data_IF_166641993665
#
_entry.id   IF_166641993665
#
_cell.length_a   1.000
_cell.length_b   1.000
_cell.length_c   1.000
_cell.angle_alpha   90.00
_cell.angle_beta   90.00
_cell.angle_gamma   90.00
#
_symmetry.space_group_name_H-M   'P 1'
#
loop_
_entity.id
_entity.type
_entity.pdbx_description
1 polymer ?
#
# COMPACT_ATOMS: atom_id res chain seq x y z
N UNK A 1 63.76 -32.39 2.89
CA UNK A 1 63.73 -33.69 1.61
C UNK A 1 62.72 -34.52 2.61
N UNK A 2 62.57 -35.82 1.89
CA UNK A 2 61.87 -35.44 0.93
C UNK A 2 60.42 -36.46 0.57
N UNK A 3 59.90 -36.15 -0.44
CA UNK A 3 59.12 -37.04 -1.68
C UNK A 3 57.58 -37.52 -1.32
N UNK A 4 56.44 -37.33 -1.74
CA UNK A 4 55.80 -37.81 -3.11
C UNK A 4 55.53 -39.30 -2.99
N UNK A 5 54.34 -38.99 -3.38
CA UNK A 5 53.61 -40.12 -4.64
C UNK A 5 52.41 -40.28 -4.72
N UNK A 6 51.85 -39.47 -5.54
CA UNK A 6 50.50 -40.12 -6.50
C UNK A 6 50.79 -41.47 -7.36
N UNK A 7 49.63 -42.32 -7.73
CA UNK A 7 48.76 -42.16 -8.63
C UNK A 7 47.25 -42.50 -7.99
N UNK A 8 46.38 -41.80 -9.20
CA UNK A 8 44.91 -42.94 -9.72
C UNK A 8 45.64 -43.98 -10.37
N UNK A 9 44.62 -44.63 -11.24
CA UNK A 9 43.47 -44.45 -12.32
C UNK A 9 42.86 -45.07 -11.90
N UNK A 10 40.94 -44.65 -12.86
CA UNK A 10 40.80 -45.40 -14.12
C UNK A 10 39.75 -46.87 -13.38
N UNK A 11 38.51 -46.91 -14.12
CA UNK A 11 37.83 -47.41 -14.93
C UNK A 11 36.18 -47.11 -14.82
N UNK A 12 35.61 -46.53 -15.91
CA UNK A 12 34.48 -46.60 -16.39
C UNK A 12 34.28 -48.10 -17.15
N UNK A 13 32.77 -48.63 -17.51
CA UNK A 13 32.08 -48.50 -18.42
C UNK A 13 31.11 -48.49 -18.37
N UNK A 14 30.12 -47.68 -19.53
CA UNK A 14 28.92 -47.59 -19.88
C UNK A 14 28.53 -49.32 -20.81
N UNK A 15 27.72 -49.92 -21.85
CA UNK A 15 26.41 -48.74 -22.36
C UNK A 15 25.21 -49.42 -22.23
N UNK A 16 24.22 -49.49 -22.80
CA UNK A 16 22.83 -50.15 -22.67
C UNK A 16 21.45 -49.73 -23.02
N UNK A 17 21.61 -48.71 -23.89
CA UNK A 17 20.47 -49.07 -25.29
C UNK A 17 18.92 -49.76 -24.13
N UNK A 18 17.71 -48.26 -25.45
CA UNK A 18 16.94 -48.25 -25.93
C UNK A 18 15.68 -47.06 -25.78
N UNK A 19 15.80 -46.82 -26.82
CA UNK A 19 14.84 -46.17 -27.84
C UNK A 19 13.57 -46.09 -27.79
N UNK A 20 12.78 -45.21 -27.46
CA UNK A 20 11.49 -44.65 -27.87
C UNK A 20 10.66 -43.57 -27.83
N UNK A 21 10.87 -43.02 -29.06
CA UNK A 21 10.41 -41.46 -29.60
C UNK A 21 8.85 -41.77 -29.63
N UNK A 22 8.35 -40.58 -29.03
CA UNK A 22 7.02 -39.61 -29.84
C UNK A 22 6.69 -38.35 -28.85
N UNK A 23 7.15 -37.35 -30.03
CA UNK A 23 6.04 -36.19 -30.35
C UNK A 23 4.57 -36.76 -31.09
N UNK A 24 4.20 -35.42 -31.79
CA UNK A 24 3.70 -34.16 -30.54
C UNK A 24 2.24 -34.29 -30.13
N UNK A 25 2.04 -33.54 -30.05
CA UNK A 25 0.35 -32.79 -29.65
C UNK A 25 0.00 -31.19 -29.26
N UNK A 26 0.33 -30.48 -30.17
CA UNK A 26 0.09 -28.74 -29.45
C UNK A 26 -1.46 -29.26 -29.68
N UNK A 27 -1.92 -28.29 -28.16
CA UNK A 27 -3.15 -27.93 -28.07
C UNK A 27 -3.56 -26.08 -27.71
N UNK A 28 -3.26 -25.59 -28.65
CA UNK A 28 -3.44 -24.07 -28.33
C UNK A 28 -4.73 -24.17 -27.23
N UNK A 29 -4.79 -23.53 -26.04
CA UNK A 29 -5.74 -23.36 -25.98
C UNK A 29 -5.72 -21.60 -25.33
N UNK A 30 -6.58 -20.89 -25.92
CA UNK A 30 -6.84 -19.42 -25.86
C UNK A 30 -7.62 -19.34 -24.52
N UNK A 31 -7.25 -18.14 -23.55
CA UNK A 31 -8.13 -17.79 -22.77
C UNK A 31 -9.65 -17.15 -23.08
N UNK A 32 -10.57 -17.62 -23.27
CA UNK A 32 -11.53 -17.30 -23.38
C UNK A 32 -11.84 -16.25 -22.17
N UNK A 33 -12.14 -15.36 -22.37
CA UNK A 33 -12.81 -14.54 -21.30
C UNK A 33 -14.47 -14.05 -21.16
N UNK A 34 -14.78 -15.78 -20.13
CA UNK A 34 -15.66 -15.64 -19.99
C UNK A 34 -16.05 -14.42 -18.93
N UNK A 35 -16.78 -13.27 -18.61
CA UNK A 35 -17.19 -12.38 -17.94
C UNK A 35 -18.39 -12.91 -17.35
N UNK A 36 -18.16 -13.70 -15.96
CA UNK A 36 -19.47 -14.06 -15.12
C UNK A 36 -19.30 -13.01 -14.33
N UNK A 37 -20.35 -11.92 -14.60
CA UNK A 37 -21.23 -11.21 -13.42
C UNK A 37 -22.06 -12.40 -12.41
N UNK A 38 -20.84 -12.21 -11.24
CA UNK A 38 -21.76 -12.78 -10.49
C UNK A 38 -22.34 -12.27 -9.54
N UNK A 39 -23.47 -11.66 -9.43
CA UNK A 39 -24.21 -10.78 -8.55
C UNK A 39 -23.72 -11.19 -6.85
N UNK A 40 -22.37 -11.22 -6.31
CA UNK A 40 -22.72 -11.49 -5.52
C UNK A 40 -22.41 -10.29 -4.76
N UNK A 41 -23.08 -10.01 -3.65
CA UNK A 41 -23.02 -8.73 -2.81
C UNK A 41 -21.71 -8.41 -2.54
N UNK A 42 -21.02 -7.86 -2.64
CA UNK A 42 -19.40 -7.19 -2.11
C UNK A 42 -18.88 -7.58 -0.30
N UNK A 43 -18.43 -8.29 0.18
CA UNK A 43 -18.10 -8.61 1.38
C UNK A 43 -16.88 -8.19 1.63
N UNK A 44 -16.96 -7.95 3.26
CA UNK A 44 -15.43 -7.50 3.83
C UNK A 44 -15.06 -6.23 3.40
N UNK A 45 -14.13 -5.58 3.20
CA UNK A 45 -13.71 -4.13 2.54
C UNK A 45 -14.29 -3.86 0.93
N UNK A 46 -14.96 -4.53 0.17
CA UNK A 46 -15.23 -4.36 -0.55
C UNK A 46 -16.48 -3.71 -0.58
N UNK A 47 -17.50 -4.24 0.88
CA UNK A 47 -18.48 -3.59 1.01
C UNK A 47 -18.81 -2.26 1.86
N UNK A 48 -17.36 -1.74 2.18
CA UNK A 48 -17.26 -0.24 2.66
C UNK A 48 -16.99 0.58 1.64
N UNK A 49 -18.32 0.96 1.34
CA UNK A 49 -18.56 2.33 0.31
C UNK A 49 -19.06 3.37 0.98
N UNK A 50 -19.07 4.42 -0.06
CA UNK A 50 -20.49 5.82 0.53
C UNK A 50 -21.50 5.94 0.91
N UNK A 51 -22.11 4.87 0.25
CA UNK A 51 -23.56 4.63 0.18
C UNK A 51 -23.86 3.54 1.50
N UNK A 52 -22.81 2.36 2.11
CA UNK A 52 -22.80 1.51 3.41
C UNK A 52 -22.41 2.55 3.98
N UNK A 53 -21.96 3.74 4.38
CA UNK A 53 -22.01 4.50 5.19
C UNK A 53 -22.93 5.33 5.87
N UNK A 54 -22.93 5.21 7.35
CA UNK A 54 -23.84 5.63 8.01
C UNK A 54 -23.32 6.90 8.53
N UNK A 55 -24.13 8.15 8.05
CA UNK A 55 -23.35 9.69 7.98
C UNK A 55 -24.80 9.91 9.23
N UNK A 56 -24.11 10.81 9.76
CA UNK A 56 -24.49 11.32 11.06
C UNK A 56 -24.08 12.99 11.24
N UNK A 57 -24.60 13.90 12.20
CA UNK A 57 -24.27 15.22 12.31
C UNK A 57 -22.63 15.55 12.83
N UNK A 58 -22.16 14.29 13.54
CA UNK A 58 -20.94 14.79 13.74
C UNK A 58 -19.75 13.83 12.61
N UNK A 59 -20.08 13.24 12.16
CA UNK A 59 -19.33 12.56 10.75
C UNK A 59 -19.21 13.14 9.32
N UNK A 60 -20.45 14.02 9.24
CA UNK A 60 -21.14 14.36 7.79
C UNK A 60 -19.93 15.47 7.33
N UNK A 61 -19.24 16.16 8.19
CA UNK A 61 -18.17 16.57 7.63
C UNK A 61 -16.87 15.83 6.66
N UNK A 62 -16.54 15.36 7.44
CA UNK A 62 -15.36 13.67 7.09
C UNK A 62 -16.04 13.28 5.90
N UNK A 63 -17.48 12.98 6.01
CA UNK A 63 -17.91 12.13 4.98
C UNK A 63 -17.61 13.34 3.53
N UNK A 64 -18.30 14.63 3.68
CA UNK A 64 -18.12 15.23 2.40
C UNK A 64 -17.04 15.81 1.96
N UNK A 65 -15.53 15.44 2.64
CA UNK A 65 -14.17 16.17 2.43
C UNK A 65 -13.72 14.34 1.45
N UNK A 66 -14.27 13.45 2.36
CA UNK A 66 -13.81 12.19 2.18
C UNK A 66 -14.07 11.98 0.39
N UNK A 67 -15.34 12.00 0.00
CA UNK A 67 -16.20 12.38 -0.98
C UNK A 67 -15.07 13.05 -1.97
N UNK A 68 -15.10 14.58 -1.49
CA UNK A 68 -14.31 15.54 -2.52
C UNK A 68 -12.94 14.96 -2.77
N UNK A 69 -12.60 13.89 -2.38
CA UNK A 69 -11.03 13.64 -2.59
C UNK A 69 -11.19 13.00 -3.47
N UNK A 70 -12.23 11.58 -3.18
CA UNK A 70 -12.36 10.38 -4.00
C UNK A 70 -12.84 11.07 -5.10
N UNK A 71 -13.76 12.22 -5.58
CA UNK A 71 -14.33 12.62 -6.75
C UNK A 71 -12.59 13.26 -7.57
N UNK A 72 -11.84 13.98 -6.92
CA UNK A 72 -10.77 15.04 -7.56
C UNK A 72 -9.48 14.85 -6.76
N UNK A 73 -9.07 13.15 -6.79
CA UNK A 73 -7.49 13.20 -5.76
C UNK A 73 -6.55 14.38 -6.64
N UNK A 74 -5.69 14.55 -6.00
CA UNK A 74 -4.80 15.49 -5.49
C UNK A 74 -4.98 16.96 -6.44
N UNK A 75 -6.39 17.03 -6.91
CA UNK A 75 -6.68 18.36 -7.22
C UNK A 75 -7.83 19.19 -6.05
N UNK A 76 -7.69 18.77 -5.16
CA UNK A 76 -8.51 18.99 -4.16
C UNK A 76 -7.44 20.05 -3.36
N UNK A 77 -7.86 21.06 -2.77
CA UNK A 77 -7.29 22.21 -1.48
C UNK A 77 -6.73 20.56 -0.37
N UNK A 78 -7.51 19.24 -0.24
CA UNK A 78 -7.81 18.75 0.80
C UNK A 78 -6.55 17.47 0.82
N UNK A 79 -5.26 18.31 0.71
CA UNK A 79 -4.13 17.62 0.47
C UNK A 79 -2.57 17.63 0.92
N UNK A 80 -3.21 17.06 2.36
CA UNK A 80 -2.99 15.74 2.75
C UNK A 80 -4.64 16.09 3.21
N UNK A 81 -5.59 15.15 3.00
CA UNK A 81 -6.93 14.94 3.86
C UNK A 81 -6.38 14.12 5.33
N UNK A 82 -7.03 14.60 6.02
CA UNK A 82 -6.65 14.00 7.72
C UNK A 82 -7.72 13.89 8.15
N UNK A 83 -8.32 12.04 8.74
CA UNK A 83 -9.34 12.07 9.17
C UNK A 83 -8.93 11.58 10.51
N UNK A 84 -9.84 12.06 11.59
CA UNK A 84 -9.17 11.64 13.01
C UNK A 84 -11.13 11.69 13.68
N UNK A 85 -10.61 10.65 14.96
CA UNK A 85 -11.63 10.82 15.58
C UNK A 85 -11.41 9.19 16.31
N UNK A 86 -12.12 9.10 17.79
CA UNK A 86 -12.42 7.84 18.62
C UNK A 86 -12.54 6.39 17.65
N UNK A 87 -12.31 5.98 18.28
CA UNK A 87 -12.15 4.17 17.56
C UNK A 87 -14.14 3.93 17.08
N UNK A 88 -14.30 3.22 15.96
CA UNK A 88 -15.76 2.58 15.91
C UNK A 88 -16.25 3.73 15.26
N UNK A 89 -15.52 5.64 15.01
CA UNK A 89 -16.85 6.32 14.32
C UNK A 89 -16.55 6.05 12.85
N UNK A 90 -15.88 5.30 12.09
CA UNK A 90 -16.42 5.12 10.67
C UNK A 90 -14.89 5.31 9.89
N UNK A 91 -13.79 5.48 10.53
CA UNK A 91 -12.73 5.73 9.95
C UNK A 91 -12.22 4.99 8.54
N UNK A 92 -11.94 3.84 9.33
CA UNK A 92 -11.31 2.64 7.97
C UNK A 92 -12.83 2.73 6.93
N UNK A 93 -13.49 2.60 7.26
CA UNK A 93 -15.05 2.99 6.30
C UNK A 93 -14.16 4.08 5.61
N UNK A 94 -14.77 5.29 5.90
CA UNK A 94 -14.38 6.33 4.69
C UNK A 94 -13.11 6.17 4.07
N UNK A 95 -11.95 5.65 4.46
CA UNK A 95 -10.69 5.31 3.89
C UNK A 95 -11.15 3.94 2.84
N UNK A 96 -11.62 2.74 3.16
CA UNK A 96 -12.23 1.83 2.36
C UNK A 96 -13.09 2.64 0.83
N UNK A 97 -13.86 3.80 1.47
CA UNK A 97 -14.82 3.96 0.74
C UNK A 97 -13.92 5.00 -0.52
N UNK A 98 -12.79 5.95 -0.30
CA UNK A 98 -12.43 6.39 -0.87
C UNK A 98 -11.75 6.02 -1.95
N UNK A 99 -11.09 4.21 -1.79
CA UNK A 99 -10.52 3.58 -2.25
C UNK A 99 -11.27 2.74 -2.89
N UNK A 100 -12.60 2.10 -2.92
CA UNK A 100 -13.09 1.59 -3.78
C UNK A 100 -13.99 2.41 -4.99
N UNK A 101 -14.83 3.81 -4.48
CA UNK A 101 -15.02 5.04 -5.45
C UNK A 101 -14.18 5.11 -6.38
N UNK A 102 -12.72 5.24 -5.87
CA UNK A 102 -11.82 5.84 -7.15
C UNK A 102 -11.33 4.74 -8.02
N UNK A 103 -11.00 3.36 -7.66
CA UNK A 103 -11.21 2.40 -8.12
C UNK A 103 -12.22 1.46 -9.36
N UNK A 104 -13.36 2.34 -8.82
CA UNK A 104 -14.63 2.06 -9.54
C UNK A 104 -15.38 3.14 -10.51
N UNK A 105 -14.41 4.34 -10.47
CA UNK A 105 -14.74 5.32 -11.51
C UNK A 105 -12.92 6.08 -11.62
N UNK A 106 -12.39 5.63 -11.64
CA UNK A 106 -11.02 6.25 -12.09
C UNK A 106 -9.84 4.88 -11.95
N UNK A 107 -10.14 3.88 -12.85
CA UNK A 107 -9.04 2.16 -13.13
C UNK A 107 -8.29 2.71 -13.40
N UNK A 108 -7.87 3.76 -14.07
CA UNK A 108 -6.17 4.45 -14.58
C UNK A 108 -5.65 5.00 -13.16
N UNK A 109 -6.15 5.28 -12.61
CA UNK A 109 -5.62 5.80 -10.93
C UNK A 109 -5.15 4.88 -9.48
N UNK A 110 -4.02 4.55 -9.69
CA UNK A 110 -3.26 3.79 -8.73
C UNK A 110 -3.59 3.88 -7.13
N UNK A 111 -4.03 3.45 -6.67
CA UNK A 111 -4.66 3.24 -5.43
C UNK A 111 -3.89 2.64 -4.13
N UNK A 112 -3.12 2.77 -3.62
CA UNK A 112 -2.34 2.13 -2.17
C UNK A 112 -3.07 2.43 -1.19
N UNK A 113 -3.71 1.36 -0.22
CA UNK A 113 -4.01 1.42 0.95
C UNK A 113 -3.23 0.35 1.91
N UNK A 114 -2.61 1.34 2.74
CA UNK A 114 -2.02 0.61 3.60
C UNK A 114 -2.14 0.60 5.54
N UNK A 115 -2.60 -0.26 6.31
CA UNK A 115 -2.22 0.33 7.95
C UNK A 115 -0.78 0.19 8.14
N UNK A 116 -0.66 1.57 9.12
CA UNK A 116 0.58 1.81 9.62
C UNK A 116 1.27 0.71 9.85
N UNK A 117 1.16 -0.43 10.86
CA UNK A 117 2.00 -1.69 10.92
C UNK A 117 1.81 -2.34 9.74
N UNK A 118 1.50 -2.68 8.42
CA UNK A 118 2.25 -2.80 7.45
C UNK A 118 3.08 -2.18 7.46
N UNK A 119 2.95 -0.86 7.06
CA UNK A 119 3.96 -0.01 6.86
C UNK A 119 5.11 0.29 7.39
N UNK A 120 4.96 -0.47 8.78
CA UNK A 120 5.93 -0.65 9.74
C UNK A 120 6.79 -2.10 9.27
N UNK A 121 6.42 -2.57 9.27
CA UNK A 121 6.87 -4.08 8.56
C UNK A 121 7.41 -4.28 7.20
N UNK A 122 6.97 -3.87 6.35
CA UNK A 122 7.41 -3.70 4.92
C UNK A 122 8.96 -2.30 5.10
N UNK A 123 9.06 -1.93 5.96
CA UNK A 123 10.29 -0.71 6.20
C UNK A 123 10.90 -1.62 6.63
N UNK A 124 10.69 -2.27 7.68
CA UNK A 124 11.47 -3.09 8.56
C UNK A 124 12.69 -4.44 7.50
N UNK A 125 11.33 -4.82 6.84
CA UNK A 125 12.02 -5.95 5.72
C UNK A 125 12.66 -4.95 4.50
N UNK A 126 12.55 -3.80 4.03
CA UNK A 126 13.47 -3.31 3.26
C UNK A 126 14.65 -3.03 4.18
N UNK A 127 14.43 -2.48 4.97
CA UNK A 127 16.06 -2.10 5.98
C UNK A 127 16.64 -3.07 6.49
N UNK A 128 16.25 -4.64 6.40
CA UNK A 128 17.01 -5.77 6.73
C UNK A 128 17.77 -5.96 5.44
N UNK A 129 16.69 -6.01 4.87
CA UNK A 129 17.98 -6.37 3.09
C UNK A 129 18.64 -5.16 2.97
N UNK A 130 18.18 -3.95 3.04
CA UNK A 130 19.42 -2.88 2.54
C UNK A 130 20.89 -3.15 3.18
N UNK A 131 21.26 -4.19 4.05
CA UNK A 131 22.17 -4.33 4.75
C UNK A 131 23.18 -5.46 3.99
N UNK A 132 22.19 -6.11 2.70
CA UNK A 132 22.69 -6.92 1.92
C UNK A 132 22.69 -6.20 0.02
N UNK A 133 21.52 -5.87 0.14
CA UNK A 133 21.52 -5.09 -0.68
C UNK A 133 20.74 -3.67 -0.68
N UNK A 134 21.92 -2.58 -1.19
CA UNK A 134 21.51 -0.88 -1.29
C UNK A 134 19.65 -0.89 -2.26
N UNK A 135 19.61 -1.58 -3.45
CA UNK A 135 18.39 -1.51 -4.24
C UNK A 135 17.40 -1.29 -3.45
N UNK A 136 16.53 -2.45 -1.98
CA UNK A 136 15.66 -2.93 -1.36
C UNK A 136 15.14 -1.94 -1.13
N UNK A 137 15.23 -0.36 -0.24
CA UNK A 137 15.38 0.78 0.34
C UNK A 137 14.42 1.48 -1.12
N UNK A 138 15.20 1.67 -1.90
CA UNK A 138 14.97 2.28 -2.81
C UNK A 138 13.18 1.37 -3.64
N UNK A 139 13.96 0.69 -3.35
CA UNK A 139 12.33 -0.59 -3.83
C UNK A 139 11.46 0.04 -3.26
N UNK A 140 11.10 0.07 -2.21
CA UNK A 140 10.43 0.09 -1.28
C UNK A 140 9.52 2.01 -0.80
N UNK A 141 10.83 2.50 -1.37
CA UNK A 141 10.17 3.90 -1.60
C UNK A 141 9.41 4.24 -2.89
N UNK A 142 10.11 3.46 -3.96
CA UNK A 142 9.62 3.37 -5.43
C UNK A 142 7.92 2.97 -5.40
N UNK A 143 7.86 1.83 -4.47
CA UNK A 143 6.71 1.57 -4.95
C UNK A 143 5.44 2.17 -4.24
N UNK A 144 5.40 2.82 -2.96
CA UNK A 144 4.46 3.99 -2.84
C UNK A 144 4.36 5.07 -3.65
N UNK A 145 6.33 5.31 -4.16
CA UNK A 145 5.47 6.73 -5.36
C UNK A 145 5.14 6.22 -6.51
N UNK A 146 4.88 5.06 -6.83
CA UNK A 146 3.94 4.58 -8.13
C UNK A 146 2.20 4.82 -8.02
N UNK A 147 1.98 5.20 -6.38
CA UNK A 147 0.64 5.51 -6.27
C UNK A 147 -0.18 6.84 -6.90
N UNK A 148 -0.88 7.09 -7.30
CA UNK A 148 -1.31 8.41 -7.21
C UNK A 148 -2.24 8.83 -6.29
N UNK A 149 -2.77 7.87 -5.21
CA UNK A 149 -3.91 7.84 -3.85
C UNK A 149 -2.65 7.17 -2.59
N UNK A 150 -2.21 7.72 -1.94
CA UNK A 150 -1.56 7.09 -0.87
C UNK A 150 -2.64 7.19 0.38
N UNK A 151 -3.63 6.18 0.46
CA UNK A 151 -4.30 6.17 2.28
C UNK A 151 -3.65 5.58 3.18
N UNK A 152 -3.27 5.93 4.59
CA UNK A 152 -2.63 5.02 5.07
C UNK A 152 -3.46 5.40 6.61
N UNK A 153 -3.62 4.08 7.02
CA UNK A 153 -4.56 4.08 8.07
C UNK A 153 -4.07 4.07 9.53
N UNK A 154 -4.60 4.62 10.36
CA UNK A 154 -4.16 4.65 11.64
C UNK A 154 -2.38 5.22 12.06
N UNK A 155 -2.49 6.05 11.64
CA UNK A 155 -1.38 6.60 11.51
C UNK A 155 -0.58 6.80 13.08
N UNK A 156 -1.14 6.53 14.05
CA UNK A 156 -0.70 6.62 15.41
C UNK A 156 0.53 5.49 15.44
N UNK A 157 -0.22 4.38 14.73
CA UNK A 157 1.05 3.47 14.79
C UNK A 157 2.30 3.57 14.53
N UNK A 158 2.92 4.86 14.40
CA UNK A 158 4.13 5.35 13.75
C UNK A 158 4.76 6.13 14.61
N UNK A 159 3.85 6.16 15.82
CA UNK A 159 4.62 6.72 17.02
C UNK A 159 5.91 5.81 17.58
N UNK A 160 6.93 6.44 18.02
CA UNK A 160 8.20 5.80 18.77
C UNK A 160 8.77 4.99 16.95
N UNK A 161 8.09 5.70 15.88
CA UNK A 161 9.26 4.40 15.21
C UNK A 161 9.64 5.43 13.80
N UNK A 162 10.85 6.32 14.16
CA UNK A 162 11.61 7.16 13.92
C UNK A 162 12.17 6.83 12.05
N UNK A 163 12.59 5.96 11.94
CA UNK A 163 12.60 5.29 10.75
C UNK A 163 12.08 5.12 10.00
N UNK A 164 10.88 4.30 10.13
CA UNK A 164 9.21 4.42 9.15
C UNK A 164 8.95 6.00 9.06
N UNK A 165 8.79 6.80 9.77
CA UNK A 165 8.56 8.17 9.72
C UNK A 165 9.34 8.81 8.84
N UNK A 166 10.60 9.22 8.91
CA UNK A 166 11.22 9.33 7.75
C UNK A 166 11.28 9.18 6.58
N UNK A 167 11.60 7.61 6.68
CA UNK A 167 11.13 6.95 5.05
C UNK A 167 9.08 7.58 4.52
N UNK A 168 8.11 7.72 5.24
CA UNK A 168 7.40 7.98 4.63
C UNK A 168 7.30 9.34 4.53
N UNK A 169 7.98 10.35 5.24
CA UNK A 169 8.07 11.77 5.12
C UNK A 169 8.83 11.67 3.83
N UNK A 170 9.95 11.45 3.26
CA UNK A 170 10.34 11.29 1.91
C UNK A 170 9.63 10.81 0.51
N UNK A 171 9.31 10.03 1.05
CA UNK A 171 7.74 9.57 0.04
C UNK A 171 6.99 10.78 -0.22
N UNK A 172 6.14 11.41 0.71
CA UNK A 172 4.93 12.50 1.12
C UNK A 172 6.10 13.91 0.54
N UNK A 173 7.10 14.01 0.54
CA UNK A 173 8.14 15.15 -0.18
C UNK A 173 8.13 14.92 -1.26
N UNK A 174 8.24 13.68 -1.65
CA UNK A 174 8.48 13.01 -3.75
C UNK A 174 7.03 13.15 -4.36
N UNK A 175 6.03 13.03 -3.67
CA UNK A 175 5.06 12.52 -3.87
C UNK A 175 3.82 13.99 -4.22
N UNK A 176 3.73 14.89 -3.04
CA UNK A 176 2.80 15.85 -3.17
C UNK A 176 3.47 16.86 -4.17
N UNK A 177 4.59 17.52 -4.67
CA UNK A 177 4.92 18.37 -5.74
C UNK A 177 4.58 18.07 -6.80
N UNK A 178 3.83 16.19 -7.18
CA UNK A 178 3.79 15.64 -8.23
C UNK A 178 1.84 15.86 -8.36
N UNK A 179 1.33 16.43 -7.68
CA UNK A 179 -0.11 16.58 -7.26
C UNK A 179 -0.84 15.08 -6.88
N UNK A 180 -0.08 13.95 -6.51
CA UNK A 180 -0.71 12.52 -5.85
C UNK A 180 -1.41 13.28 -4.55
N UNK A 181 -2.08 12.13 -4.67
CA UNK A 181 -2.83 12.64 -2.88
C UNK A 181 -2.73 11.88 -1.59
N UNK A 182 -2.44 12.36 -0.57
CA UNK A 182 -2.16 11.92 0.16
C UNK A 182 -3.87 11.74 1.30
N UNK A 183 -4.13 10.52 2.01
CA UNK A 183 -5.27 10.50 3.41
C UNK A 183 -4.42 9.74 4.39
N UNK A 184 -4.73 10.45 5.61
CA UNK A 184 -4.40 9.46 6.67
C UNK A 184 -5.53 9.54 7.50
N UNK A 185 -5.45 7.99 8.43
CA UNK A 185 -6.16 8.39 9.51
C UNK A 185 -5.56 8.29 11.13
N UNK A 186 -6.18 8.92 11.92
CA UNK A 186 -6.23 8.39 13.50
C UNK A 186 -6.75 8.48 14.32
N UNK A 187 -6.90 7.93 15.56
CA UNK A 187 -7.61 8.04 16.82
C UNK A 187 -7.52 9.71 17.47
N UNK A 188 -6.85 10.35 17.03
CA UNK A 188 -6.86 11.44 17.56
C UNK A 188 -6.19 12.64 16.49
N UNK A 189 -6.28 13.92 16.91
CA UNK A 189 -6.15 15.30 15.87
C UNK A 189 -4.14 14.84 15.44
N UNK A 190 -3.99 15.21 14.74
CA UNK A 190 -2.32 15.33 14.48
C UNK A 190 -1.55 15.97 15.19
N UNK A 191 -2.19 17.33 16.01
CA UNK A 191 -1.15 17.90 16.98
C UNK A 191 -1.16 17.36 18.16
N UNK A 192 -2.12 15.63 18.64
CA UNK A 192 -1.92 15.11 19.86
C UNK A 192 -1.20 14.34 19.43
N UNK A 193 -0.75 13.56 18.41
CA UNK A 193 -0.42 12.76 18.09
C UNK A 193 1.45 12.82 18.03
N UNK A 194 1.82 12.27 19.16
CA UNK A 194 3.78 12.25 19.49
C UNK A 194 4.52 12.41 17.81
N UNK A 195 4.17 13.14 17.24
CA UNK A 195 5.00 13.23 16.22
C UNK A 195 6.11 14.68 16.11
N UNK A 196 7.39 13.91 15.78
CA UNK A 196 7.75 15.50 15.26
C UNK A 196 7.22 16.86 14.76
N UNK A 197 7.62 17.90 14.89
CA UNK A 197 6.87 19.44 14.67
C UNK A 197 6.84 19.36 12.98
N UNK A 198 8.08 18.67 12.79
CA UNK A 198 7.97 18.97 11.20
C UNK A 198 7.14 18.27 10.02
N UNK A 199 6.54 16.82 10.62
CA UNK A 199 5.46 16.59 10.71
C UNK A 199 4.34 17.08 10.52
N UNK A 200 4.17 17.36 12.10
CA UNK A 200 2.48 18.00 11.98
C UNK A 200 2.52 19.22 11.59
N UNK A 201 3.54 20.04 11.36
CA UNK A 201 3.63 21.25 10.92
C UNK A 201 2.91 21.10 8.88
N UNK A 202 3.58 19.64 8.35
CA UNK A 202 3.19 19.34 7.23
C UNK A 202 2.06 18.80 7.31
N UNK A 203 1.57 17.73 8.00
CA UNK A 203 -0.37 17.84 8.23
C UNK A 203 -1.49 18.99 8.58
N UNK A 204 -0.47 19.70 9.03
CA UNK A 204 -1.86 21.05 9.15
C UNK A 204 -1.39 22.13 8.73
N UNK A 205 -1.64 22.50 7.11
CA UNK A 205 -1.75 23.33 6.42
C UNK A 205 -2.62 23.47 6.10
N UNK A 206 -3.69 22.16 6.22
CA UNK A 206 -5.00 21.89 6.10
C UNK A 206 -6.22 22.05 7.07
N UNK A 207 -7.15 22.47 6.56
CA UNK A 207 -8.52 22.56 8.05
C UNK A 207 -9.18 20.85 8.02
N UNK A 208 -9.02 20.37 9.08
CA UNK A 208 -9.50 19.02 9.37
C UNK A 208 -10.46 18.97 10.13
N UNK A 209 -11.32 17.88 9.22
CA UNK A 209 -12.25 17.53 9.55
C UNK A 209 -12.15 16.74 11.19
N UNK A 210 -12.82 16.71 12.42
CA UNK A 210 -13.01 16.27 13.22
C UNK A 210 -14.68 15.71 13.24
N UNK A 211 -14.48 14.11 13.08
CA UNK A 211 -15.44 13.21 13.05
C UNK A 211 -15.53 13.29 15.36
N UNK A 212 -16.61 14.45 15.66
CA UNK A 212 -17.03 14.07 16.69
C UNK A 212 -17.84 13.41 17.05
N UNK A 213 -18.37 12.76 18.04
CA UNK A 213 -19.59 12.13 18.42
C UNK A 213 -20.47 13.12 18.91
#
# INVERSE_FOLDING_TARGET
>A
EPQATSPAPAAQPEPGTAAQEAQPAEATAEPTAETAKSDEEPTGEAALTFDSFVMGESNRMAYNMAVEVADRPGASELNPLFIYGRSGVGKTHLMCAIQNYIRKTRPELNVCYIDSMELVNRYSDAAIEKSVDKQSFKNFESFFQQADVLLIDDIQGLQSKPGTLNALFRIFNAMIPKGKQFVFSADRAPRNIDLDERYVSRFNHHRYPATRR
#
